data_IF_529629674719
#
_entry.id   IF_529629674719
#
_cell.length_a   1.000
_cell.length_b   1.000
_cell.length_c   1.000
_cell.angle_alpha   90.00
_cell.angle_beta   90.00
_cell.angle_gamma   90.00
#
_symmetry.space_group_name_H-M   'P 1'
#
loop_
_entity.id
_entity.type
_entity.pdbx_description
1 polymer ?
#
# COMPACT_ATOMS: atom_id res chain seq x y z
N UNK A 1 20.07 -0.60 16.61
CA UNK A 1 20.02 -1.67 16.27
C UNK A 1 20.21 -2.24 14.64
N UNK A 2 20.97 -2.60 14.25
CA UNK A 2 21.57 -3.03 12.87
C UNK A 2 20.45 -3.85 12.29
N UNK A 3 19.96 -3.81 10.79
CA UNK A 3 19.07 -4.66 10.27
C UNK A 3 19.45 -6.54 9.88
N UNK A 4 20.56 -6.37 10.55
CA UNK A 4 21.34 -8.08 10.92
C UNK A 4 20.19 -8.86 11.78
N UNK A 5 20.51 -7.77 12.65
CA UNK A 5 20.04 -8.08 13.93
C UNK A 5 18.45 -8.57 14.22
N UNK A 6 17.42 -8.17 13.08
CA UNK A 6 15.82 -8.23 13.15
C UNK A 6 15.91 -9.39 11.89
N UNK A 7 16.43 -9.96 11.34
CA UNK A 7 16.36 -10.68 10.64
C UNK A 7 16.86 -12.32 11.33
N UNK A 8 18.24 -11.93 11.66
CA UNK A 8 18.77 -13.05 12.52
C UNK A 8 17.75 -13.38 13.52
N UNK A 9 16.79 -12.20 14.41
CA UNK A 9 15.95 -12.46 15.64
C UNK A 9 14.55 -13.48 14.24
N UNK A 10 14.15 -13.13 13.93
CA UNK A 10 13.35 -13.75 12.72
C UNK A 10 13.64 -15.20 12.53
N UNK A 11 14.78 -15.29 12.34
CA UNK A 11 15.63 -16.82 11.74
C UNK A 11 15.70 -17.44 13.42
N UNK A 12 16.01 -16.92 14.49
CA UNK A 12 16.16 -17.54 15.91
C UNK A 12 14.88 -18.11 16.26
N UNK A 13 13.65 -16.93 15.82
CA UNK A 13 12.28 -17.79 16.46
C UNK A 13 11.49 -18.38 15.20
N UNK A 14 11.80 -18.65 14.15
CA UNK A 14 11.57 -20.08 13.40
C UNK A 14 12.55 -21.22 13.64
N UNK A 15 14.20 -21.02 13.57
CA UNK A 15 14.30 -22.06 14.47
C UNK A 15 13.86 -23.00 16.10
N UNK A 16 13.19 -22.11 16.89
CA UNK A 16 12.45 -22.45 17.73
C UNK A 16 11.35 -22.86 17.11
N UNK A 17 10.43 -22.64 16.77
CA UNK A 17 9.45 -23.32 16.55
C UNK A 17 9.70 -24.24 15.62
N UNK A 18 10.52 -24.66 14.77
CA UNK A 18 10.73 -25.91 14.03
C UNK A 18 11.53 -26.28 14.83
N UNK A 19 12.00 -26.79 16.28
CA UNK A 19 12.50 -27.75 17.10
C UNK A 19 11.07 -27.73 18.30
N UNK A 20 10.32 -27.15 18.27
CA UNK A 20 8.73 -27.17 19.14
C UNK A 20 8.10 -28.27 18.31
N UNK A 21 8.01 -27.80 16.91
CA UNK A 21 7.52 -28.83 15.99
C UNK A 21 7.77 -30.48 16.06
N UNK A 22 9.17 -30.52 15.71
CA UNK A 22 9.83 -31.89 15.06
C UNK A 22 10.45 -32.35 16.89
N UNK A 23 10.37 -31.51 17.81
CA UNK A 23 10.71 -32.36 19.36
C UNK A 23 10.65 -33.38 19.33
N UNK A 24 9.65 -34.04 19.48
CA UNK A 24 9.63 -35.62 19.62
C UNK A 24 9.87 -36.48 18.56
N UNK A 25 10.24 -35.89 17.08
CA UNK A 25 10.53 -36.55 15.52
C UNK A 25 11.88 -37.00 16.12
N UNK A 26 11.49 -38.33 15.40
CA UNK A 26 12.98 -39.42 15.60
C UNK A 26 13.73 -39.41 13.53
N UNK A 27 12.43 -39.13 12.97
CA UNK A 27 12.94 -39.20 11.42
C UNK A 27 11.80 -38.20 10.73
N UNK A 28 12.40 -38.61 9.58
CA UNK A 28 11.78 -37.31 8.97
C UNK A 28 10.46 -37.43 8.78
N UNK A 29 9.95 -38.48 8.00
CA UNK A 29 8.50 -39.27 8.16
C UNK A 29 7.64 -38.34 9.40
N UNK A 30 8.22 -38.99 10.70
CA UNK A 30 7.60 -38.47 11.64
C UNK A 30 7.15 -37.04 12.06
N UNK A 31 8.69 -36.10 11.66
CA UNK A 31 9.02 -34.81 11.46
C UNK A 31 7.88 -33.94 10.82
N UNK A 32 7.65 -34.30 9.45
CA UNK A 32 6.69 -34.17 8.42
C UNK A 32 5.07 -34.49 9.19
N UNK A 33 4.67 -35.51 9.49
CA UNK A 33 3.79 -35.43 10.45
C UNK A 33 3.31 -34.69 11.41
N UNK A 34 4.68 -34.59 12.10
CA UNK A 34 4.41 -33.38 13.75
C UNK A 34 4.15 -31.73 12.48
N UNK A 35 4.60 -31.40 11.30
CA UNK A 35 4.58 -30.09 10.57
C UNK A 35 2.60 -30.65 10.26
N UNK A 36 2.47 -31.60 9.60
CA UNK A 36 1.03 -31.77 9.42
C UNK A 36 0.15 -31.53 10.35
N UNK A 37 0.39 -32.02 11.43
CA UNK A 37 -0.35 -31.87 12.46
C UNK A 37 -0.22 -30.21 13.10
N UNK A 38 0.92 -29.59 13.23
CA UNK A 38 0.97 -28.10 13.54
C UNK A 38 0.39 -27.20 12.60
N UNK A 39 0.12 -27.61 11.32
CA UNK A 39 -0.51 -26.89 10.50
C UNK A 39 -2.23 -27.05 10.30
N UNK A 40 -2.44 -27.98 10.72
CA UNK A 40 -4.00 -28.21 11.15
C UNK A 40 -5.01 -27.76 11.88
N UNK A 41 -3.78 -27.39 12.96
CA UNK A 41 -3.73 -26.61 14.35
C UNK A 41 -3.70 -25.23 13.89
N UNK A 42 -3.19 -24.47 13.57
CA UNK A 42 -2.55 -23.51 13.46
C UNK A 42 -2.91 -22.65 12.38
N UNK A 43 -3.53 -23.17 10.88
CA UNK A 43 -3.55 -22.83 9.38
C UNK A 43 -4.72 -22.92 9.37
N UNK A 44 -5.97 -21.71 9.69
CA UNK A 44 -7.47 -21.89 9.04
C UNK A 44 -7.40 -22.31 7.48
N UNK A 45 -7.98 -23.01 7.02
CA UNK A 45 -8.62 -23.40 5.72
C UNK A 45 -9.85 -23.57 5.36
N UNK A 46 -10.17 -23.20 4.59
CA UNK A 46 -9.64 -22.48 3.19
C UNK A 46 -9.06 -21.44 3.28
N UNK A 47 -8.17 -21.17 2.93
CA UNK A 47 -7.35 -19.61 3.08
C UNK A 47 -6.54 -19.67 1.63
N UNK A 48 -6.23 -17.95 1.11
CA UNK A 48 -6.19 -17.25 0.53
C UNK A 48 -4.65 -17.63 0.07
N UNK A 49 -3.83 -17.88 -0.69
CA UNK A 49 -2.31 -17.88 -1.07
C UNK A 49 -1.99 -18.32 -2.28
N UNK A 50 -0.32 -17.91 -2.96
CA UNK A 50 -0.28 -18.42 -4.36
C UNK A 50 0.39 -19.36 -3.99
N UNK A 51 0.56 -19.96 -5.96
CA UNK A 51 1.56 -20.90 -6.18
C UNK A 51 2.61 -20.33 -7.22
N UNK A 52 3.50 -20.23 -7.27
CA UNK A 52 4.66 -19.69 -8.30
C UNK A 52 3.48 -18.51 -8.96
N UNK A 53 3.14 -17.45 -7.72
CA UNK A 53 2.77 -16.43 -8.71
C UNK A 53 0.94 -16.72 -8.79
N UNK A 54 0.46 -17.36 -8.91
CA UNK A 54 -0.91 -17.83 -8.95
C UNK A 54 -1.97 -17.96 -8.03
N UNK A 55 -2.29 -17.14 -7.85
CA UNK A 55 -3.55 -16.49 -6.55
C UNK A 55 -4.44 -18.53 -6.55
N UNK A 56 -3.95 -18.81 -5.71
CA UNK A 56 -5.45 -20.05 -5.20
C UNK A 56 -5.71 -20.10 -4.08
N UNK A 57 -7.34 -20.65 -3.76
CA UNK A 57 -7.47 -21.20 -2.39
C UNK A 57 -6.81 -22.51 -2.11
N UNK A 58 -6.13 -22.50 -1.34
CA UNK A 58 -5.79 -23.41 -0.02
C UNK A 58 -6.39 -24.06 0.80
N UNK A 59 -7.01 -25.09 0.40
CA UNK A 59 -8.41 -26.38 0.69
C UNK A 59 -7.55 -27.00 1.77
N UNK A 60 -6.16 -26.84 2.03
CA UNK A 60 -6.15 -28.08 2.79
C UNK A 60 -4.21 -28.23 2.74
N UNK A 61 -3.71 -28.70 3.96
CA UNK A 61 -2.26 -29.24 3.77
C UNK A 61 -2.51 -31.26 4.14
N UNK A 62 -1.48 -31.95 3.72
CA UNK A 62 -1.63 -33.06 4.27
C UNK A 62 -0.15 -33.98 4.04
N UNK A 63 -0.17 -34.55 4.46
CA UNK A 63 1.35 -35.62 3.89
C UNK A 63 1.37 -37.07 4.03
N UNK A 64 1.35 -37.16 2.72
CA UNK A 64 0.35 -38.88 2.39
C UNK A 64 2.11 -40.28 2.96
N UNK A 65 2.95 -40.03 3.57
CA UNK A 65 4.07 -40.68 3.90
C UNK A 65 5.20 -41.10 3.26
N UNK A 66 5.67 -39.85 2.15
CA UNK A 66 6.70 -40.16 1.19
C UNK A 66 7.23 -38.83 1.25
N UNK A 67 8.54 -39.56 1.97
CA UNK A 67 9.44 -38.05 2.26
C UNK A 67 9.84 -37.38 1.16
N UNK A 68 9.85 -38.16 -0.14
CA UNK A 68 10.44 -37.20 -1.07
C UNK A 68 9.58 -36.10 -1.55
N UNK A 69 8.45 -36.51 -1.93
CA UNK A 69 7.51 -35.81 -1.92
C UNK A 69 7.08 -34.50 -1.05
N UNK A 70 7.41 -35.16 0.37
CA UNK A 70 7.41 -33.96 1.76
C UNK A 70 5.78 -33.53 1.62
N UNK A 71 5.48 -32.49 2.67
CA UNK A 71 4.01 -31.87 2.83
C UNK A 71 3.61 -31.41 0.97
N UNK A 72 2.23 -31.78 1.10
CA UNK A 72 1.71 -31.11 0.15
C UNK A 72 0.50 -30.51 0.55
N UNK A 73 0.12 -29.15 -0.46
CA UNK A 73 -0.97 -28.19 -0.06
C UNK A 73 -2.25 -28.60 -1.67
N UNK A 74 -3.26 -28.98 -1.00
CA UNK A 74 -4.63 -28.88 -1.99
C UNK A 74 -4.97 -27.18 -2.23
N UNK A 75 -4.73 -27.01 -3.30
CA UNK A 75 -5.28 -26.01 -4.10
C UNK A 75 -6.30 -25.78 -5.33
N UNK A 76 -7.25 -24.93 -5.09
CA UNK A 76 -7.87 -24.37 -5.87
C UNK A 76 -7.89 -22.99 -6.80
N UNK A 77 -7.72 -23.36 -8.24
CA UNK A 77 -7.39 -22.28 -9.16
C UNK A 77 -9.10 -21.69 -9.03
N UNK A 78 -8.76 -20.39 -9.98
CA UNK A 78 -10.01 -19.54 -10.08
C UNK A 78 -10.70 -20.30 -10.91
N UNK A 79 -10.88 -21.40 -11.92
CA UNK A 79 -11.89 -22.30 -12.66
C UNK A 79 -12.64 -22.84 -11.93
N UNK A 80 -11.84 -23.19 -10.91
CA UNK A 80 -12.59 -24.20 -9.60
C UNK A 80 -12.01 -25.25 -9.59
N UNK A 81 -10.68 -25.99 -10.92
CA UNK A 81 -9.87 -26.96 -10.89
C UNK A 81 -9.24 -27.04 -9.46
N UNK A 82 -9.78 -28.18 -8.83
CA UNK A 82 -8.27 -28.83 -7.65
C UNK A 82 -6.90 -29.10 -8.37
N UNK A 83 -6.24 -29.26 -7.37
CA UNK A 83 -5.00 -29.87 -7.88
C UNK A 83 -3.85 -29.71 -6.34
N UNK A 84 -2.84 -30.34 -6.71
CA UNK A 84 -2.04 -30.72 -5.34
C UNK A 84 -0.62 -30.10 -5.84
N UNK A 85 -0.08 -29.33 -4.79
CA UNK A 85 1.55 -28.85 -5.36
C UNK A 85 2.36 -29.16 -3.75
N UNK A 86 3.51 -28.95 -3.53
CA UNK A 86 4.43 -29.03 -2.48
C UNK A 86 3.79 -27.64 -1.59
N UNK A 87 3.66 -28.24 -0.55
CA UNK A 87 3.30 -27.25 0.47
C UNK A 87 4.41 -25.85 0.83
N UNK A 88 5.76 -26.34 0.05
CA UNK A 88 6.80 -25.35 0.53
C UNK A 88 6.63 -24.13 -0.90
N UNK A 89 5.51 -24.68 -2.05
CA UNK A 89 5.75 -23.53 -2.89
C UNK A 89 4.53 -22.89 -3.12
N UNK A 90 3.53 -22.93 -1.66
CA UNK A 90 2.29 -22.14 -1.48
C UNK A 90 3.24 -20.99 -0.88
N UNK A 91 3.06 -19.49 -0.90
CA UNK A 91 2.80 -18.65 -0.31
C UNK A 91 2.10 -17.65 0.40
N UNK A 92 1.90 -17.81 1.32
CA UNK A 92 0.64 -17.13 2.59
C UNK A 92 0.44 -15.91 2.85
N UNK A 93 -0.14 -15.14 3.11
CA UNK A 93 0.14 -13.56 3.61
C UNK A 93 1.07 -13.54 4.87
N UNK A 94 1.70 -12.71 4.95
CA UNK A 94 2.83 -12.72 6.14
C UNK A 94 2.22 -12.48 7.33
N UNK A 95 0.70 -11.89 7.74
CA UNK A 95 0.28 -11.57 8.83
C UNK A 95 -0.91 -12.72 8.78
N UNK A 96 -0.79 -14.21 8.12
CA UNK A 96 -1.54 -15.39 8.40
C UNK A 96 -0.85 -16.08 9.47
N UNK A 97 -1.17 -16.73 10.57
CA UNK A 97 -0.54 -17.54 10.89
C UNK A 97 -0.28 -18.69 10.55
N UNK A 98 -0.57 -19.12 9.42
CA UNK A 98 -0.02 -20.17 7.77
C UNK A 98 1.40 -19.04 7.69
N UNK A 99 1.48 -18.33 7.20
CA UNK A 99 2.88 -17.60 6.99
C UNK A 99 3.90 -17.71 7.57
N UNK A 100 3.96 -18.20 8.80
CA UNK A 100 4.86 -18.90 10.09
C UNK A 100 5.08 -20.16 9.64
N UNK A 101 3.98 -20.75 10.11
CA UNK A 101 3.95 -22.30 9.67
C UNK A 101 4.88 -22.46 8.54
N UNK A 102 4.06 -22.30 6.98
CA UNK A 102 5.12 -22.69 5.96
C UNK A 102 6.62 -22.22 6.07
N UNK A 103 6.58 -20.98 6.59
CA UNK A 103 8.34 -20.30 6.79
C UNK A 103 9.38 -21.31 7.30
N UNK A 104 8.65 -21.61 8.43
CA UNK A 104 9.16 -22.96 9.70
C UNK A 104 9.33 -23.83 8.86
N UNK A 105 8.50 -24.47 8.02
CA UNK A 105 8.76 -26.00 6.85
C UNK A 105 9.55 -25.67 6.07
N UNK A 106 9.79 -24.62 5.23
CA UNK A 106 10.49 -24.61 4.05
C UNK A 106 12.06 -24.29 5.04
N UNK A 107 12.46 -23.78 5.99
CA UNK A 107 13.37 -23.98 6.63
C UNK A 107 14.09 -24.98 7.39
N UNK A 108 13.01 -25.87 8.21
CA UNK A 108 13.21 -27.23 8.24
C UNK A 108 13.83 -28.14 7.00
N UNK A 109 13.30 -28.04 5.81
CA UNK A 109 13.00 -28.74 4.80
C UNK A 109 14.20 -28.24 3.77
N UNK A 110 15.19 -27.19 4.57
CA UNK A 110 16.44 -26.72 4.09
C UNK A 110 16.17 -26.00 2.57
N UNK A 111 15.24 -25.12 2.59
CA UNK A 111 15.18 -24.26 1.85
C UNK A 111 14.58 -22.86 2.36
N UNK A 112 15.00 -21.08 1.50
CA UNK A 112 14.83 -20.06 2.02
C UNK A 112 13.74 -20.14 2.49
N UNK A 113 13.54 -20.10 4.21
CA UNK A 113 12.19 -19.27 4.77
C UNK A 113 11.40 -18.14 4.18
N UNK A 114 11.86 -17.32 3.98
CA UNK A 114 11.42 -16.38 2.91
C UNK A 114 12.18 -15.83 1.47
N UNK A 115 11.35 -16.41 0.35
CA UNK A 115 12.10 -16.65 -0.70
C UNK A 115 11.84 -14.95 -1.25
N UNK A 116 12.26 -14.28 -1.96
CA UNK A 116 12.10 -13.17 -2.37
C UNK A 116 10.71 -13.15 -3.06
N UNK A 117 10.00 -12.67 -2.72
CA UNK A 117 8.62 -12.33 -3.34
C UNK A 117 9.29 -12.69 -5.09
N UNK A 118 9.02 -13.98 -5.82
CA UNK A 118 8.80 -13.55 -7.31
C UNK A 118 8.09 -12.35 -7.53
N UNK A 119 8.80 -11.04 -8.09
CA UNK A 119 8.10 -10.22 -8.37
C UNK A 119 7.17 -10.78 -9.17
N UNK A 120 5.66 -10.92 -9.26
CA UNK A 120 4.69 -11.73 -10.22
C UNK A 120 4.32 -10.28 -10.73
N UNK A 121 4.13 -10.28 -12.07
CA UNK A 121 4.23 -8.95 -12.22
C UNK A 121 2.82 -8.53 -12.09
N UNK A 122 2.53 -6.92 -12.06
CA UNK A 122 1.50 -6.38 -12.06
C UNK A 122 0.25 -6.48 -13.16
N UNK A 123 -0.15 -7.97 -13.41
CA UNK A 123 -0.38 -7.92 -14.21
C UNK A 123 -2.34 -8.45 -13.73
N UNK A 124 -2.92 -7.74 -13.71
CA UNK A 124 -4.92 -7.66 -14.17
C UNK A 124 -5.53 -8.61 -13.50
N UNK A 125 -5.16 -9.30 -12.20
CA UNK A 125 -5.78 -10.33 -11.29
C UNK A 125 -6.59 -9.67 -10.59
N UNK A 126 -7.90 -10.66 -11.06
CA UNK A 126 -9.23 -10.82 -10.56
C UNK A 126 -8.91 -11.19 -8.97
N UNK A 127 -9.18 -10.10 -7.73
CA UNK A 127 -8.82 -9.88 -6.26
C UNK A 127 -10.52 -10.91 -5.85
N UNK A 128 -10.20 -12.24 -5.64
CA UNK A 128 -11.35 -12.92 -4.52
C UNK A 128 -12.36 -12.09 -4.37
N UNK A 129 -13.18 -12.57 -4.61
CA UNK A 129 -14.85 -12.20 -4.45
C UNK A 129 -15.09 -12.41 -3.02
N UNK A 130 -16.27 -11.53 -2.64
CA UNK A 130 -16.98 -11.54 -1.42
C UNK A 130 -17.86 -12.73 -1.26
N UNK A 131 -18.26 -13.54 -0.79
CA UNK A 131 -19.60 -14.70 -0.78
C UNK A 131 -20.74 -14.59 0.42
N UNK A 132 -22.05 -14.49 0.57
CA UNK A 132 -22.67 -14.27 1.03
C UNK A 132 -22.58 -14.99 2.57
N UNK A 133 -21.21 -15.50 2.82
CA UNK A 133 -20.69 -16.28 4.21
C UNK A 133 -19.96 -15.22 4.71
N UNK A 134 -19.41 -14.18 4.18
CA UNK A 134 -18.43 -13.19 4.45
C UNK A 134 -19.43 -12.05 5.12
N UNK A 135 -20.56 -11.79 4.98
CA UNK A 135 -21.55 -10.09 4.91
C UNK A 135 -22.12 -11.05 6.12
N UNK A 136 -22.33 -10.69 7.20
CA UNK A 136 -22.61 -10.32 8.13
C UNK A 136 -23.97 -8.82 7.84
N UNK A 137 -24.42 -8.67 7.42
CA UNK A 137 -25.91 -7.66 6.94
C UNK A 137 -27.10 -7.17 8.38
N UNK A 138 -26.37 -7.55 9.73
CA UNK A 138 -27.19 -7.61 10.96
C UNK A 138 -26.69 -6.29 11.24
N UNK A 139 -25.33 -5.90 11.40
CA UNK A 139 -24.49 -4.98 11.45
C UNK A 139 -23.93 -4.11 10.66
N UNK A 140 -23.61 -2.83 10.60
CA UNK A 140 -22.66 -2.43 9.58
C UNK A 140 -21.18 -2.69 9.21
N UNK A 141 -20.60 -2.77 8.00
CA UNK A 141 -19.79 -3.09 7.16
C UNK A 141 -18.77 -1.93 7.03
N UNK A 142 -17.68 -2.25 7.14
CA UNK A 142 -16.38 -1.66 6.45
C UNK A 142 -15.98 -2.12 5.73
N UNK A 143 -15.93 -1.27 4.49
CA UNK A 143 -14.82 -0.81 3.20
C UNK A 143 -14.35 -0.25 3.14
N UNK A 144 -12.70 -0.94 2.65
CA UNK A 144 -12.05 -0.51 2.16
C UNK A 144 -12.06 0.68 0.36
N UNK A 145 -12.55 1.90 0.08
CA UNK A 145 -12.70 2.33 -1.21
C UNK A 145 -11.63 1.59 -2.59
N UNK A 146 -11.87 1.44 -2.93
CA UNK A 146 -10.82 1.05 -3.93
C UNK A 146 -10.87 1.78 -5.65
N UNK A 147 -12.02 2.54 -5.82
CA UNK A 147 -12.20 3.31 -6.68
C UNK A 147 -13.91 3.50 -6.61
N UNK A 148 -14.00 4.70 -7.29
CA UNK A 148 -15.28 5.39 -6.98
C UNK A 148 -15.79 5.27 -8.53
N UNK A 149 -16.62 5.40 -9.44
CA UNK A 149 -17.53 5.66 -9.80
C UNK A 149 -18.85 6.27 -9.84
N UNK A 150 -19.64 6.91 -10.49
CA UNK A 150 -20.68 7.76 -10.48
C UNK A 150 -21.82 6.81 -9.84
N UNK A 151 -22.19 5.68 -9.62
CA UNK A 151 -23.23 5.15 -8.93
C UNK A 151 -22.82 3.92 -8.15
N UNK A 152 -21.19 3.53 -8.50
CA UNK A 152 -20.76 2.52 -8.03
C UNK A 152 -18.95 2.65 -7.33
N UNK A 153 -18.83 1.69 -6.58
CA UNK A 153 -17.67 1.74 -5.90
C UNK A 153 -17.28 0.17 -5.68
N UNK A 154 -16.00 -0.01 -6.11
CA UNK A 154 -15.34 -1.27 -5.66
C UNK A 154 -14.58 -1.09 -4.72
N UNK A 155 -14.93 -1.87 -3.63
CA UNK A 155 -14.59 -2.24 -2.62
C UNK A 155 -13.87 -3.46 -2.33
N UNK A 156 -13.12 -3.40 -1.05
CA UNK A 156 -13.26 -4.51 -0.47
C UNK A 156 -13.21 -4.37 0.96
N UNK A 157 -13.46 -5.95 2.31
CA UNK A 157 -13.86 -5.63 3.41
C UNK A 157 -13.10 -5.54 3.90
N UNK A 158 -12.78 -4.86 5.00
CA UNK A 158 -11.85 -4.13 5.97
C UNK A 158 -11.29 -5.35 6.25
N UNK A 159 -10.15 -5.59 6.34
CA UNK A 159 -9.27 -7.18 7.28
C UNK A 159 -9.18 -8.17 6.26
N UNK A 160 -9.20 -8.07 4.97
CA UNK A 160 -9.39 -9.39 3.82
C UNK A 160 -9.10 -8.27 2.05
N UNK A 161 -8.79 -9.03 1.54
CA UNK A 161 -8.79 -8.52 0.37
C UNK A 161 -9.87 -8.74 -0.75
N UNK A 162 -10.90 -9.52 0.21
CA UNK A 162 -12.34 -10.11 -0.44
C UNK A 162 -13.27 -9.01 -1.36
N UNK A 163 -13.18 -8.92 -2.65
CA UNK A 163 -13.81 -7.40 -3.03
C UNK A 163 -15.83 -7.27 -3.13
N UNK A 164 -16.29 -6.39 -3.37
CA UNK A 164 -17.51 -6.48 -3.76
C UNK A 164 -17.47 -4.96 -4.24
N UNK A 165 -18.50 -4.55 -5.09
CA UNK A 165 -19.54 -3.49 -5.54
C UNK A 165 -20.11 -3.00 -5.08
N UNK A 166 -19.89 -1.94 -3.83
CA UNK A 166 -21.02 -1.43 -3.22
C UNK A 166 -21.93 0.08 -4.05
N UNK A 167 -23.29 -0.24 -4.24
CA UNK A 167 -23.90 0.63 -4.27
C UNK A 167 -24.85 1.06 -3.61
N UNK A 168 -24.48 2.82 -3.45
CA UNK A 168 -24.99 3.57 -2.16
C UNK A 168 -25.17 5.36 -2.18
N UNK A 169 -26.63 5.81 -2.14
CA UNK A 169 -25.85 7.10 -2.49
C UNK A 169 -24.70 7.78 -1.46
N UNK A 170 -24.72 9.08 -2.43
CA UNK A 170 -23.40 9.67 -1.66
C UNK A 170 -22.13 9.45 -1.97
N UNK A 171 -21.73 8.14 -2.98
CA UNK A 171 -20.28 7.65 -3.39
C UNK A 171 -19.86 8.54 -3.96
N UNK A 172 -20.05 8.99 -4.35
CA UNK A 172 -19.36 10.81 -5.28
C UNK A 172 -18.63 11.53 -3.84
N UNK A 173 -19.27 11.32 -2.95
CA UNK A 173 -18.25 12.19 -1.81
C UNK A 173 -17.29 10.86 -0.77
N UNK A 174 -16.98 9.78 -1.80
CA UNK A 174 -15.93 8.88 -1.17
C UNK A 174 -14.43 8.97 -1.96
N UNK A 175 -13.31 8.60 -1.07
CA UNK A 175 -12.39 8.83 -1.64
C UNK A 175 -11.38 7.69 -2.00
N UNK A 176 -10.90 6.81 -3.16
CA UNK A 176 -10.25 5.24 -3.07
C UNK A 176 -9.12 6.01 -1.94
N UNK A 177 -8.85 4.83 -1.08
CA UNK A 177 -8.47 4.52 0.08
C UNK A 177 -9.09 5.05 1.54
N UNK A 178 -10.74 5.40 1.33
CA UNK A 178 -11.15 5.66 2.75
C UNK A 178 -11.61 3.84 3.11
N UNK A 179 -11.89 3.84 4.32
CA UNK A 179 -12.87 3.22 4.44
C UNK A 179 -14.33 3.78 5.03
N UNK A 180 -15.32 2.85 4.04
CA UNK A 180 -16.66 3.44 4.34
C UNK A 180 -17.41 2.78 4.99
N UNK A 181 -18.11 3.31 6.07
CA UNK A 181 -19.13 2.34 7.02
C UNK A 181 -20.04 2.64 6.58
N UNK A 182 -20.81 1.23 6.15
CA UNK A 182 -22.33 0.86 5.16
C UNK A 182 -22.90 -0.15 6.47
N UNK A 183 -24.52 0.36 6.35
CA UNK A 183 -25.31 0.25 6.20
C UNK A 183 -25.95 -0.58 5.64
N UNK A 184 -25.78 -2.22 5.60
CA UNK A 184 -26.25 -3.48 4.55
C UNK A 184 -27.75 -2.88 4.56
N UNK A 185 -27.89 -3.05 3.23
CA UNK A 185 -29.70 -3.35 2.88
C UNK A 185 -29.79 -4.48 2.08
N UNK A 186 -28.94 -5.05 1.23
CA UNK A 186 -29.22 -5.95 0.14
C UNK A 186 -27.80 -6.61 -0.54
N UNK A 187 -27.42 -7.69 -0.25
CA UNK A 187 -26.32 -8.36 -1.01
C UNK A 187 -26.84 -8.99 -2.53
N UNK A 188 -26.29 -9.09 -3.20
CA UNK A 188 -26.31 -9.92 -4.55
C UNK A 188 -25.87 -10.58 -5.59
N UNK A 189 -25.73 -10.97 -6.42
CA UNK A 189 -24.49 -11.76 -7.27
C UNK A 189 -24.91 -11.37 -8.76
N UNK A 190 -24.33 -10.53 -9.40
CA UNK A 190 -24.90 -10.36 -10.70
C UNK A 190 -23.14 -10.73 -11.73
N UNK A 191 -23.61 -11.75 -12.96
CA UNK A 191 -22.47 -11.73 -13.77
C UNK A 191 -21.31 -12.76 -12.82
N UNK A 192 -21.79 -13.13 -11.78
CA UNK A 192 -20.77 -13.88 -10.97
C UNK A 192 -20.22 -12.69 -9.96
N UNK A 193 -20.07 -11.50 -10.04
CA UNK A 193 -19.87 -10.37 -9.69
C UNK A 193 -20.70 -10.09 -8.11
N UNK A 194 -19.93 -10.12 -6.76
CA UNK A 194 -20.71 -9.59 -5.33
C UNK A 194 -21.02 -8.55 -5.61
N UNK A 195 -22.50 -8.01 -5.08
CA UNK A 195 -22.80 -6.33 -5.54
C UNK A 195 -23.49 -6.21 -3.65
N UNK A 196 -23.09 -5.49 -2.96
CA UNK A 196 -23.85 -4.56 -1.76
C UNK A 196 -24.44 -3.48 -1.98
N UNK A 197 -25.68 -3.66 -1.79
CA UNK A 197 -26.52 -2.14 -1.26
C UNK A 197 -26.43 -1.52 -0.23
N UNK A 198 -26.62 -0.48 0.16
CA UNK A 198 -26.55 -0.07 1.65
C UNK A 198 -26.65 1.38 1.87
N UNK A 199 -26.73 2.23 3.25
CA UNK A 199 -26.53 3.46 3.32
C UNK A 199 -25.17 3.78 3.99
N UNK A 200 -24.52 4.76 3.04
CA UNK A 200 -22.98 5.60 4.15
C UNK A 200 -23.05 6.14 5.49
N UNK A 201 -22.95 5.59 6.13
CA UNK A 201 -23.24 6.06 7.50
C UNK A 201 -22.13 7.21 7.69
N UNK A 202 -20.64 6.47 7.45
CA UNK A 202 -19.61 7.48 7.51
C UNK A 202 -18.53 7.33 7.16
N UNK A 203 -17.53 7.97 6.39
CA UNK A 203 -16.22 7.38 5.64
C UNK A 203 -15.12 8.44 6.87
N UNK A 204 -13.62 7.81 6.50
CA UNK A 204 -12.66 8.08 7.43
C UNK A 204 -11.55 7.48 6.96
N UNK A 205 -10.25 7.79 7.06
CA UNK A 205 -9.06 7.64 6.97
C UNK A 205 -8.43 6.65 7.69
N UNK A 206 -7.81 5.67 8.18
CA UNK A 206 -6.74 5.08 8.52
C UNK A 206 -6.05 3.54 8.14
N UNK A 207 -4.93 4.64 7.38
CA UNK A 207 -3.87 4.17 6.83
C UNK A 207 -3.51 2.11 7.67
N UNK A 208 -3.08 2.36 8.52
CA UNK A 208 -2.39 1.39 9.46
C UNK A 208 -3.49 0.01 9.07
N UNK A 209 -4.70 0.24 9.50
CA UNK A 209 -5.94 -1.07 9.57
C UNK A 209 -6.08 -1.32 7.68
N UNK A 210 -5.93 -0.74 6.91
CA UNK A 210 -5.85 -0.86 5.28
C UNK A 210 -5.38 -2.27 5.30
N UNK A 211 -3.93 -2.46 5.76
CA UNK A 211 -3.23 -3.81 5.80
C UNK A 211 -2.10 -3.69 4.43
N UNK A 212 -2.20 -2.37 3.69
CA UNK A 212 -0.98 -2.53 2.92
C UNK A 212 0.37 -2.57 3.19
N UNK A 213 1.02 -3.08 2.23
CA UNK A 213 2.60 -3.18 2.32
C UNK A 213 2.98 -1.51 2.12
N UNK A 214 3.77 -1.12 2.84
CA UNK A 214 4.99 -0.15 2.92
C UNK A 214 5.49 0.20 1.71
N UNK A 215 5.88 0.79 1.20
CA UNK A 215 6.55 0.98 -0.42
C UNK A 215 8.05 0.69 0.43
N UNK A 216 9.08 0.48 -0.58
CA UNK A 216 10.36 0.05 -0.34
C UNK A 216 11.01 1.43 -0.05
N UNK A 217 11.44 1.60 0.66
CA UNK A 217 13.01 3.16 0.66
C UNK A 217 14.26 2.39 0.35
N UNK A 218 14.44 2.51 -0.75
CA UNK A 218 16.17 1.99 -1.31
C UNK A 218 17.02 3.29 -0.64
N UNK A 219 18.06 2.85 0.05
CA UNK A 219 19.17 3.82 0.52
C UNK A 219 20.25 3.86 -0.79
N UNK A 220 20.52 5.59 -1.04
CA UNK A 220 20.86 6.00 -1.80
C UNK A 220 22.20 6.67 -1.43
N UNK A 221 22.73 6.53 -0.24
CA UNK A 221 23.56 6.83 0.38
C UNK A 221 23.43 8.25 1.44
N UNK A 222 24.47 9.09 1.44
CA UNK A 222 24.32 10.01 2.65
C UNK A 222 24.46 11.43 1.70
N UNK A 223 23.04 12.46 2.01
CA UNK A 223 22.45 13.41 1.46
C UNK A 223 23.55 14.62 2.28
N UNK A 224 24.74 16.00 2.06
CA UNK A 224 25.45 16.49 2.59
C UNK A 224 25.07 17.99 2.45
N UNK A 225 23.98 18.43 3.30
CA UNK A 225 23.57 20.13 3.20
C UNK A 225 25.19 20.85 2.66
N UNK A 226 26.10 20.58 2.82
CA UNK A 226 27.25 21.12 2.62
C UNK A 226 27.54 21.17 1.21
N UNK A 227 27.27 19.85 0.80
CA UNK A 227 27.61 19.60 -0.96
C UNK A 227 26.26 20.01 -1.96
N UNK A 228 25.09 20.13 -1.40
CA UNK A 228 23.67 19.74 -2.16
C UNK A 228 23.25 21.21 -1.88
N UNK A 229 23.58 21.85 -1.13
CA UNK A 229 22.90 23.53 -1.21
C UNK A 229 23.25 24.31 -1.88
N UNK A 230 22.03 24.87 -2.60
CA UNK A 230 22.56 25.67 -3.98
C UNK A 230 22.74 26.85 -4.09
N UNK A 231 22.86 27.36 -2.65
CA UNK A 231 23.11 28.76 -2.39
C UNK A 231 24.84 29.30 -3.05
N UNK A 232 24.93 30.73 -2.94
CA UNK A 232 26.57 30.94 -3.06
C UNK A 232 27.19 30.99 -2.02
N UNK A 233 28.53 30.67 -2.67
CA UNK A 233 29.62 30.68 -2.02
C UNK A 233 30.21 32.03 -1.15
N UNK A 234 29.65 32.09 0.05
CA UNK A 234 29.88 33.27 1.22
C UNK A 234 28.98 34.04 1.73
N UNK A 235 27.66 33.29 0.95
CA UNK A 235 26.10 33.95 1.27
C UNK A 235 26.19 33.39 3.01
N UNK A 236 25.55 34.27 3.85
CA UNK A 236 24.86 33.44 4.62
C UNK A 236 23.45 32.63 4.83
N UNK A 237 23.88 31.57 5.20
CA UNK A 237 22.79 30.37 5.32
C UNK A 237 21.52 31.19 5.43
N UNK A 238 20.43 31.35 4.71
CA UNK A 238 18.78 31.54 4.73
C UNK A 238 18.43 30.65 6.44
N UNK A 239 17.39 31.36 7.00
CA UNK A 239 17.15 30.93 8.24
C UNK A 239 16.07 29.80 8.52
N UNK A 240 15.79 29.78 7.15
CA UNK A 240 14.51 28.29 6.45
C UNK A 240 15.86 26.95 7.28
N UNK A 241 16.95 27.64 6.11
CA UNK A 241 17.56 26.14 6.15
C UNK A 241 18.73 25.97 6.84
N UNK A 242 19.26 26.63 8.18
CA UNK A 242 19.69 26.53 9.64
C UNK A 242 19.42 25.39 9.44
N UNK A 243 18.07 25.26 10.81
CA UNK A 243 17.65 23.80 11.03
C UNK A 243 18.34 22.47 10.16
N UNK A 244 18.39 22.26 9.16
CA UNK A 244 18.95 21.93 7.71
C UNK A 244 20.37 21.64 7.84
N UNK A 245 21.08 22.72 7.79
CA UNK A 245 22.56 22.63 7.83
C UNK A 245 22.98 21.95 9.41
N UNK A 246 22.18 22.22 10.67
CA UNK A 246 22.46 21.92 12.05
C UNK A 246 22.50 20.93 12.14
N UNK A 247 21.37 19.70 11.32
CA UNK A 247 21.82 18.60 11.30
C UNK A 247 22.56 17.77 10.62
N UNK A 248 23.28 18.61 10.07
CA UNK A 248 24.31 17.63 8.67
C UNK A 248 24.04 16.38 8.61
N UNK A 249 25.42 15.64 7.53
CA UNK A 249 24.71 14.59 6.91
C UNK A 249 23.88 13.74 7.56
N UNK A 250 23.20 13.02 6.54
CA UNK A 250 21.68 12.28 6.92
C UNK A 250 21.31 11.17 5.86
N UNK A 251 20.59 10.43 6.00
CA UNK A 251 20.79 9.11 4.90
C UNK A 251 19.59 9.74 3.87
N UNK A 252 19.93 10.02 2.28
CA UNK A 252 19.27 9.61 1.60
C UNK A 252 18.14 8.66 0.79
N UNK A 253 16.78 8.55 0.56
CA UNK A 253 15.94 7.30 0.18
C UNK A 253 15.63 7.64 -0.94
N UNK A 254 15.12 6.77 -2.23
CA UNK A 254 14.46 6.66 -3.08
C UNK A 254 13.17 5.88 -2.59
N UNK A 255 11.82 6.35 -2.36
CA UNK A 255 10.76 5.83 -2.37
C UNK A 255 10.64 4.94 -3.66
N UNK A 256 10.10 3.23 -3.54
CA UNK A 256 9.43 2.78 -4.48
C UNK A 256 7.94 3.41 -5.24
N UNK A 257 8.43 3.68 -6.69
CA UNK A 257 7.13 3.99 -7.43
C UNK A 257 6.43 2.47 -8.14
N UNK A 258 5.08 2.73 -7.38
CA UNK A 258 3.98 1.89 -7.67
C UNK A 258 3.06 2.60 -8.87
N UNK A 259 3.08 1.61 -9.89
CA UNK A 259 2.30 1.88 -11.34
C UNK A 259 1.77 1.15 -11.96
N UNK A 260 0.82 0.40 -11.48
CA UNK A 260 -0.12 -0.42 -12.37
C UNK A 260 -0.78 0.00 -13.52
N UNK A 261 -0.48 -1.23 -14.12
CA UNK A 261 -0.63 -0.63 -16.10
C UNK A 261 0.44 0.02 -16.68
N UNK A 262 1.84 0.45 -16.27
CA UNK A 262 2.27 0.32 -16.87
C UNK A 262 3.54 -0.51 -17.67
N UNK A 263 3.43 -0.20 -19.07
CA UNK A 263 4.34 -1.48 -20.18
C UNK A 263 5.88 -1.42 -19.66
N UNK A 264 6.66 -1.77 -19.46
CA UNK A 264 8.19 -1.99 -19.21
C UNK A 264 8.94 -1.99 -20.32
N UNK A 265 8.28 -2.30 -21.47
CA UNK A 265 8.50 -2.33 -22.80
C UNK A 265 8.49 -1.01 -23.47
N UNK A 266 7.99 -0.42 -23.28
CA UNK A 266 7.51 0.62 -23.33
C UNK A 266 7.04 1.87 -22.63
N UNK A 267 8.31 2.49 -22.37
CA UNK A 267 8.05 3.57 -21.08
C UNK A 267 7.53 4.72 -21.59
N UNK A 268 6.67 4.86 -22.76
CA UNK A 268 5.52 5.93 -23.61
C UNK A 268 4.18 5.39 -23.16
N UNK A 269 3.90 4.34 -23.03
CA UNK A 269 2.61 3.86 -21.99
C UNK A 269 2.32 4.00 -21.10
N UNK A 270 2.94 5.22 -19.79
CA UNK A 270 2.78 5.69 -18.92
C UNK A 270 0.92 6.18 -18.22
N UNK A 271 0.35 5.42 -17.75
CA UNK A 271 -0.99 5.47 -16.90
C UNK A 271 -1.39 7.03 -16.93
N UNK A 272 -0.90 7.27 -16.30
CA UNK A 272 -0.77 8.41 -15.45
C UNK A 272 -0.40 9.94 -16.41
N UNK A 273 0.74 9.70 -17.39
CA UNK A 273 1.15 10.29 -18.79
C UNK A 273 -0.56 10.18 -19.69
N UNK A 274 -1.10 9.08 -19.80
CA UNK A 274 -2.06 9.29 -20.41
C UNK A 274 -3.35 9.91 -20.00
N UNK A 275 -3.41 9.51 -18.73
CA UNK A 275 -4.94 10.63 -18.04
C UNK A 275 -4.72 12.04 -18.16
N UNK A 276 -3.18 12.55 -17.61
CA UNK A 276 -2.96 13.76 -18.13
C UNK A 276 -2.87 14.51 -19.36
N UNK A 277 -3.04 13.50 -20.69
CA UNK A 277 -2.88 14.04 -21.77
C UNK A 277 -5.03 14.07 -22.02
N UNK A 278 -5.49 13.22 -21.13
CA UNK A 278 -7.06 13.46 -21.28
C UNK A 278 -7.86 14.57 -20.65
N UNK A 279 -7.01 15.00 -19.61
CA UNK A 279 -7.46 16.21 -18.81
C UNK A 279 -6.95 17.32 -20.14
N UNK A 280 -5.80 17.30 -20.22
CA UNK A 280 -6.07 18.38 -21.23
C UNK A 280 -6.46 18.72 -22.60
N UNK A 281 -6.56 17.44 -23.14
CA UNK A 281 -7.57 17.38 -24.12
C UNK A 281 -9.30 17.58 -23.83
N UNK A 282 -9.44 17.48 -22.79
CA UNK A 282 -10.56 18.00 -21.99
C UNK A 282 -11.61 16.78 -21.95
N UNK A 283 -10.93 15.83 -21.79
CA UNK A 283 -11.78 14.42 -21.42
C UNK A 283 -11.37 14.21 -19.92
N UNK A 284 -12.32 15.09 -19.12
CA UNK A 284 -12.09 14.99 -17.86
C UNK A 284 -12.48 13.37 -17.19
N UNK A 285 -13.35 12.92 -17.81
CA UNK A 285 -14.43 11.36 -17.50
C UNK A 285 -13.21 10.26 -17.70
N UNK A 286 -12.62 10.65 -19.06
CA UNK A 286 -11.59 9.33 -19.37
C UNK A 286 -10.52 9.70 -18.50
N UNK A 287 -9.92 10.69 -18.31
CA UNK A 287 -8.55 11.30 -17.19
C UNK A 287 -8.93 10.56 -15.82
N UNK A 288 -10.32 10.63 -15.31
CA UNK A 288 -10.69 10.74 -14.20
C UNK A 288 -10.65 8.82 -14.08
N UNK A 289 -11.26 8.28 -15.12
CA UNK A 289 -11.42 6.72 -15.14
C UNK A 289 -10.03 5.98 -15.10
N UNK A 290 -9.08 6.76 -15.82
CA UNK A 290 -7.73 6.02 -15.79
C UNK A 290 -6.93 6.14 -14.35
N UNK A 291 -7.43 6.92 -13.41
CA UNK A 291 -6.65 7.05 -12.35
C UNK A 291 -7.22 6.11 -11.20
N UNK A 292 -9.36 6.12 -11.58
CA UNK A 292 -9.81 5.26 -10.92
C UNK A 292 -9.16 3.70 -10.52
N UNK A 293 -9.09 3.25 -11.69
CA UNK A 293 -8.55 1.79 -12.39
C UNK A 293 -7.00 1.49 -11.65
N UNK A 294 -6.22 2.95 -11.07
CA UNK A 294 -4.93 2.94 -11.02
C UNK A 294 -5.30 2.59 -9.67
N UNK A 295 -5.59 3.26 -8.65
CA UNK A 295 -6.01 2.96 -7.42
C UNK A 295 -6.58 1.43 -6.75
N UNK A 296 -7.73 1.48 -8.36
CA UNK A 296 -8.89 -0.20 -7.80
C UNK A 296 -7.18 -0.95 -7.96
N UNK A 297 -6.31 -1.30 -8.99
CA UNK A 297 -5.27 -2.32 -8.99
C UNK A 297 -4.45 -1.93 -7.52
N UNK A 298 -3.77 -1.30 -7.28
CA UNK A 298 -3.47 -0.57 -5.82
C UNK A 298 -2.93 0.62 -5.64
N UNK A 299 -4.11 0.37 -4.47
CA UNK A 299 -3.42 1.99 -3.64
C UNK A 299 -2.38 2.43 -3.11
N UNK A 300 -1.44 2.28 -3.20
CA UNK A 300 0.08 2.42 -3.09
C UNK A 300 0.12 2.91 -4.67
N UNK A 301 -0.22 3.42 -5.19
CA UNK A 301 0.16 4.07 -6.67
C UNK A 301 -0.11 5.63 -6.36
N UNK A 302 0.68 6.74 -4.90
CA UNK A 302 0.94 7.94 -4.66
C UNK A 302 0.39 8.64 -5.94
N UNK A 303 0.67 8.64 -7.00
CA UNK A 303 0.99 9.42 -8.04
C UNK A 303 -0.67 9.45 -8.80
N UNK A 304 -1.47 8.41 -8.60
CA UNK A 304 -2.60 8.67 -9.13
C UNK A 304 -3.67 9.19 -7.43
N UNK A 305 -3.21 9.22 -7.01
CA UNK A 305 -3.55 10.26 -5.84
C UNK A 305 -3.29 11.72 -5.49
N UNK A 306 -1.61 11.69 -6.06
CA UNK A 306 -1.71 13.47 -6.31
C UNK A 306 -2.48 13.93 -7.36
N UNK A 307 -2.43 13.17 -8.49
CA UNK A 307 -3.21 13.59 -9.42
C UNK A 307 -4.86 13.81 -9.50
N UNK A 308 -5.57 12.76 -8.93
CA UNK A 308 -7.33 13.06 -8.36
C UNK A 308 -6.91 14.01 -7.23
N UNK A 309 -6.20 14.71 -6.39
CA UNK A 309 -6.21 15.60 -5.87
C UNK A 309 -5.96 17.25 -6.64
N UNK A 310 -5.00 17.22 -7.58
CA UNK A 310 -4.74 18.19 -8.52
C UNK A 310 -6.15 18.14 -9.68
N UNK A 311 -7.02 17.58 -9.79
CA UNK A 311 -8.53 17.11 -10.36
C UNK A 311 -9.27 18.52 -9.76
N UNK A 312 -9.45 17.77 -8.11
CA UNK A 312 -10.23 18.41 -7.20
C UNK A 312 -9.59 20.51 -6.93
N UNK A 313 -8.58 20.16 -7.01
CA UNK A 313 -7.82 21.30 -6.53
C UNK A 313 -8.50 22.34 -6.75
N UNK A 314 -8.55 23.16 -7.78
CA UNK A 314 -9.08 24.58 -7.80
C UNK A 314 -10.47 24.31 -8.00
N UNK A 315 -11.48 23.40 -7.99
CA UNK A 315 -12.77 23.61 -7.66
C UNK A 315 -13.22 23.76 -6.34
N UNK A 316 -12.81 22.20 -5.70
CA UNK A 316 -13.27 21.86 -4.37
C UNK A 316 -12.13 21.25 -3.73
N UNK A 317 -11.91 22.25 -3.01
CA UNK A 317 -10.05 21.70 -2.10
C UNK A 317 -10.66 21.04 -0.80
N UNK A 318 -12.19 21.00 -0.11
CA UNK A 318 -12.57 19.62 0.80
C UNK A 318 -12.19 18.48 0.19
N UNK A 319 -12.65 18.02 -1.23
CA UNK A 319 -12.25 16.73 -1.79
C UNK A 319 -10.76 16.67 -2.38
N UNK A 320 -10.15 17.93 -2.57
CA UNK A 320 -8.61 17.29 -2.98
C UNK A 320 -7.85 17.39 -2.10
N UNK A 321 -8.52 18.12 -0.73
CA UNK A 321 -7.35 17.55 0.50
C UNK A 321 -7.50 16.54 0.89
N UNK A 322 -8.64 15.39 0.91
CA UNK A 322 -8.55 13.70 0.95
C UNK A 322 -7.93 13.04 0.13
N UNK A 323 -8.06 13.06 -1.40
CA UNK A 323 -7.16 12.67 -2.19
C UNK A 323 -5.61 13.31 -1.52
N UNK A 324 -4.86 13.97 -1.83
CA UNK A 324 -3.91 14.50 -1.20
C UNK A 324 -3.62 13.75 0.36
N UNK A 325 -4.38 13.38 1.43
CA UNK A 325 -4.11 13.13 2.53
C UNK A 325 -3.72 11.39 2.47
N UNK A 326 -4.91 10.87 1.87
CA UNK A 326 -4.71 9.33 0.96
C UNK A 326 -3.31 9.32 0.99
N UNK A 327 -2.61 9.78 -0.09
CA UNK A 327 -1.44 9.47 -0.61
C UNK A 327 -0.04 10.01 -0.01
N UNK A 328 -0.51 11.21 0.67
CA UNK A 328 0.57 11.20 1.64
C UNK A 328 0.47 10.13 2.86
N UNK A 329 -0.69 9.75 3.84
CA UNK A 329 -0.05 8.76 4.94
C UNK A 329 0.09 7.37 4.39
N UNK A 330 -0.44 6.94 3.09
CA UNK A 330 -0.45 5.97 2.28
C UNK A 330 1.73 5.83 2.51
N UNK A 331 2.57 7.00 1.73
CA UNK A 331 3.64 7.19 1.77
C UNK A 331 4.46 7.11 3.17
N UNK A 332 3.26 7.99 4.54
CA UNK A 332 4.20 7.78 5.97
C UNK A 332 4.41 6.68 6.06
N UNK A 333 3.84 5.34 5.57
CA UNK A 333 3.53 4.35 6.31
C UNK A 333 5.20 3.63 6.05
N UNK A 334 5.92 3.75 4.86
CA UNK A 334 7.23 3.64 4.67
C UNK A 334 8.06 4.41 5.00
N UNK A 335 8.25 5.44 5.71
CA UNK A 335 8.95 6.40 6.53
C UNK A 335 9.23 5.72 8.09
N UNK A 336 7.99 5.32 8.77
CA UNK A 336 8.60 4.91 10.06
C UNK A 336 8.19 6.00 10.99
N UNK A 337 8.24 5.77 12.18
CA UNK A 337 8.25 6.74 13.37
C UNK A 337 9.43 7.96 13.05
N UNK A 338 9.23 8.59 12.94
CA UNK A 338 10.40 9.61 13.87
C UNK A 338 11.53 9.52 12.34
N UNK A 339 11.20 9.48 10.86
CA UNK A 339 11.96 9.26 9.69
C UNK A 339 12.71 11.59 9.74
N UNK A 340 14.38 10.89 9.99
CA UNK A 340 14.83 12.03 9.99
C UNK A 340 15.66 12.24 8.39
N UNK A 341 15.47 11.23 7.60
CA UNK A 341 16.56 11.35 6.72
C UNK A 341 15.77 11.82 5.35
N UNK A 342 16.67 12.05 3.89
CA UNK A 342 15.87 13.09 2.95
C UNK A 342 14.98 12.17 1.70
N UNK A 343 13.95 12.83 1.38
CA UNK A 343 13.68 11.91 -0.25
C UNK A 343 14.05 13.43 -0.95
N UNK A 344 15.03 13.89 -1.79
CA UNK A 344 15.39 14.71 -2.86
C UNK A 344 14.71 14.61 -4.04
N UNK A 345 14.07 15.75 -4.62
CA UNK A 345 13.34 15.54 -5.60
C UNK A 345 14.08 15.03 -6.61
N UNK A 346 15.31 14.89 -6.86
CA UNK A 346 16.72 14.68 -7.63
C UNK A 346 16.50 13.00 -8.35
N UNK A 347 15.88 12.47 -6.85
CA UNK A 347 15.36 11.15 -7.57
C UNK A 347 14.02 11.03 -7.61
N UNK A 348 13.55 10.02 -9.01
CA UNK A 348 12.50 10.60 -9.40
C UNK A 348 10.85 9.87 -8.87
N UNK A 349 11.17 9.07 -8.35
CA UNK A 349 10.48 7.93 -7.75
C UNK A 349 9.15 8.55 -6.19
N UNK A 350 10.38 9.42 -5.96
CA UNK A 350 10.11 10.45 -4.80
C UNK A 350 8.68 11.74 -4.73
N UNK A 351 8.84 11.84 -6.06
CA UNK A 351 8.18 12.93 -6.50
C UNK A 351 5.99 12.68 -6.36
N UNK A 352 5.77 10.97 -6.54
CA UNK A 352 4.76 11.33 -6.10
C UNK A 352 4.20 11.53 -4.48
N UNK A 353 5.26 11.57 -3.83
CA UNK A 353 4.88 11.17 -2.20
C UNK A 353 5.22 12.80 -1.97
N UNK A 354 5.96 13.70 -2.47
CA UNK A 354 6.11 15.34 -2.28
C UNK A 354 4.98 15.95 -2.85
N UNK A 355 4.60 15.30 -4.26
CA UNK A 355 3.66 15.97 -4.99
C UNK A 355 2.30 15.89 -3.71
N UNK A 356 1.89 14.83 -3.21
CA UNK A 356 1.10 14.59 -2.17
C UNK A 356 1.00 15.45 -0.74
N UNK A 357 2.18 15.61 -0.51
CA UNK A 357 2.54 16.27 0.73
C UNK A 357 2.31 18.03 0.07
N UNK A 358 2.88 18.39 -0.65
CA UNK A 358 2.54 19.56 -1.13
C UNK A 358 0.96 19.83 -1.59
N UNK A 359 0.47 19.46 -2.40
CA UNK A 359 -0.66 19.44 -2.13
C UNK A 359 -2.15 19.51 -1.04
N UNK A 360 -1.25 18.87 -0.45
CA UNK A 360 -2.10 18.60 1.22
C UNK A 360 -1.90 19.95 1.73
N UNK A 361 -1.08 20.71 1.74
CA UNK A 361 0.06 21.71 2.70
C UNK A 361 -0.98 22.99 1.90
N UNK A 362 -0.87 22.87 0.78
CA UNK A 362 -1.97 24.02 0.13
C UNK A 362 -3.31 23.73 0.30
N UNK A 363 -3.96 22.96 0.31
CA UNK A 363 -5.02 22.53 0.51
C UNK A 363 -5.15 22.86 2.06
N UNK A 364 -4.66 22.70 3.16
CA UNK A 364 -4.62 23.38 4.20
C UNK A 364 -4.68 24.45 4.21
N UNK A 365 -3.64 25.47 3.50
CA UNK A 365 -3.36 26.77 3.80
C UNK A 365 -4.74 27.50 2.97
N UNK A 366 -5.43 26.63 1.87
CA UNK A 366 -6.50 27.39 1.05
C UNK A 366 -7.78 27.12 1.99
N UNK A 367 -7.64 25.86 2.88
CA UNK A 367 -9.06 25.95 4.34
C UNK A 367 -8.54 27.00 5.16
N UNK A 368 -7.56 27.38 5.22
CA UNK A 368 -7.48 28.64 6.61
C UNK A 368 -6.43 27.45 7.86
N UNK A 369 -6.19 26.49 7.35
CA UNK A 369 -5.71 25.03 8.29
C UNK A 369 -4.25 25.77 8.57
N UNK A 370 -4.05 27.09 8.64
CA UNK A 370 -2.62 27.72 8.90
C UNK A 370 -1.59 26.82 9.35
N UNK A 371 -1.63 26.40 10.92
CA UNK A 371 -0.96 25.95 11.81
C UNK A 371 -0.23 24.16 11.25
N UNK A 372 -1.29 23.70 10.52
CA UNK A 372 -1.14 22.25 9.98
C UNK A 372 -0.27 22.58 8.80
N UNK A 373 -0.76 23.66 7.85
CA UNK A 373 0.06 23.76 6.71
C UNK A 373 1.73 24.03 6.80
N UNK A 374 1.38 25.25 7.75
CA UNK A 374 2.90 25.36 8.27
C UNK A 374 3.72 24.05 8.25
N UNK A 375 3.23 23.13 9.32
CA UNK A 375 4.07 22.10 9.89
C UNK A 375 4.06 20.78 8.36
N UNK A 376 3.30 20.98 7.09
CA UNK A 376 3.42 20.15 6.77
C UNK A 376 4.77 20.58 5.61
N UNK A 377 4.48 22.36 5.18
CA UNK A 377 5.89 22.66 4.28
C UNK A 377 7.44 22.81 5.35
N UNK A 378 6.97 22.70 6.76
CA UNK A 378 8.64 22.91 7.48
C UNK A 378 9.18 21.33 6.89
N UNK A 379 8.01 20.09 7.11
CA UNK A 379 8.37 18.60 6.77
C UNK A 379 8.96 18.72 5.78
N UNK A 380 8.19 18.98 4.75
CA UNK A 380 8.62 19.40 3.10
C UNK A 380 9.97 19.97 2.55
N UNK A 381 10.50 21.01 3.64
CA UNK A 381 11.76 21.72 3.70
C UNK A 381 12.70 20.12 3.87
N UNK A 382 12.44 20.03 5.33
CA UNK A 382 13.48 18.81 5.67
C UNK A 382 13.68 17.62 5.06
N UNK A 383 12.47 17.32 4.49
CA UNK A 383 12.97 15.95 3.51
C UNK A 383 13.10 16.17 2.32
N UNK A 384 13.15 17.52 1.82
CA UNK A 384 13.59 17.95 0.22
C UNK A 384 14.25 19.13 0.04
N UNK A 385 15.23 19.00 0.66
CA UNK A 385 16.38 20.67 1.18
C UNK A 385 16.01 21.57 0.09
N UNK A 386 16.60 21.27 -1.32
CA UNK A 386 16.55 21.77 -2.78
C UNK A 386 15.52 22.25 -3.00
N UNK A 387 14.16 22.02 -2.28
CA UNK A 387 12.57 22.99 -2.25
C UNK A 387 12.52 22.68 -3.88
N UNK A 388 12.60 22.30 -4.96
CA UNK A 388 12.10 22.16 -6.27
C UNK A 388 10.85 22.45 -6.12
N UNK A 389 9.80 22.27 -5.26
CA UNK A 389 8.38 22.60 -5.19
C UNK A 389 7.86 23.94 -4.70
N UNK A 390 8.98 24.21 -4.23
CA UNK A 390 9.10 26.26 -3.83
C UNK A 390 8.03 26.25 -2.71
N UNK A 391 8.18 25.29 -1.28
CA UNK A 391 7.58 26.28 -0.48
C UNK A 391 7.85 26.90 0.74
N UNK A 392 9.47 26.91 0.13
CA UNK A 392 9.62 27.75 1.53
C UNK A 392 9.42 29.40 0.91
N UNK A 393 8.86 29.49 -0.43
CA UNK A 393 8.69 31.21 -0.74
C UNK A 393 6.82 31.03 -0.36
N UNK A 394 6.44 30.01 0.58
CA UNK A 394 5.28 30.10 0.90
C UNK A 394 4.86 30.15 2.16
N UNK A 395 5.60 29.76 2.68
CA UNK A 395 5.75 29.46 4.69
C UNK A 395 5.38 30.87 5.43
N UNK A 396 6.16 31.93 4.46
CA UNK A 396 6.07 33.29 5.57
C UNK A 396 4.62 33.72 5.22
N UNK A 397 3.54 33.33 4.26
CA UNK A 397 2.52 33.61 3.95
C UNK A 397 1.51 33.02 4.67
N UNK A 398 2.16 31.62 5.44
CA UNK A 398 1.44 30.69 6.25
C UNK A 398 1.25 30.91 7.22
N UNK A 399 2.32 31.28 7.90
CA UNK A 399 2.60 32.12 9.43
C UNK A 399 1.89 33.22 9.76
N UNK A 400 2.06 34.19 8.61
CA UNK A 400 1.29 35.16 8.99
C UNK A 400 0.12 35.34 8.38
N UNK A 401 -0.50 34.23 8.20
CA UNK A 401 -2.30 33.31 8.33
C UNK A 401 -2.73 34.20 7.28
N UNK A 402 -2.07 34.78 6.33
CA UNK A 402 -2.01 35.40 4.79
C UNK A 402 -2.75 34.57 4.42
N UNK A 403 -4.34 34.78 3.21
CA UNK A 403 -5.08 33.78 3.29
C UNK A 403 -4.35 33.63 1.69
N UNK A 404 -4.82 32.58 0.95
CA UNK A 404 -4.39 32.04 0.18
C UNK A 404 -5.31 32.68 -1.54
N UNK A 405 -4.52 32.94 -2.13
CA UNK A 405 -4.95 33.43 -3.39
C UNK A 405 -4.68 32.53 -4.74
N UNK A 406 -5.37 32.44 -5.75
CA UNK A 406 -4.91 31.85 -7.21
C UNK A 406 -3.61 32.13 -7.69
N UNK A 407 -3.16 33.41 -7.28
CA UNK A 407 -1.60 34.11 -8.01
C UNK A 407 -0.56 33.24 -6.92
N UNK A 408 -1.17 32.55 -5.87
CA UNK A 408 0.46 32.16 -5.18
C UNK A 408 0.87 30.96 -5.43
#
# INVERSE_FOLDING_TARGET
MSRTGRDDRSLAELDQLVKAITVEASSDDEAHRAFRQAFKDNVVVPCDGFVIGEPVSVIGFDYEGNERRGMTARCRSEDGSEYMVAAADVVLPQRSGGARHVAAYRRWFGLDPFPPETTVPALGRRKHKVTAADLDLTGSLELVALSVKRNAAHCRLLGSDRVVTLRASRLREVIPGEIVVVKPRKQWSYAGHPYLSGEIETTRLDVPVLGLVPLRLADRGIWDPEEEYWGEEGEPIEEWAKPIFARGPRPEYEMEQVLPGEDKDDPSDDPITKSIDLKNAGDFVGADKILMEICKADLRCLDAHAHLGNFAFDRIPEEAIRHYEVGLRIGELSLGDGFEGVLPWGLIDNRPFLRCMQGFGLCLWRLGRFEEAERIFGKMLWMNPSDNQGVRSLIGDVRTRKAWTEDT
#
